data_IF_310586988276
#
_entry.id   IF_310586988276
#
_cell.length_a   1.000
_cell.length_b   1.000
_cell.length_c   1.000
_cell.angle_alpha   90.00
_cell.angle_beta   90.00
_cell.angle_gamma   90.00
#
_symmetry.space_group_name_H-M   'P 1'
#
loop_
_entity.id
_entity.type
_entity.pdbx_description
1 polymer ?
#
# COMPACT_ATOMS: atom_id res chain seq x y z
N UNK A 1 -16.12 4.90 15.01
CA UNK A 1 -15.69 3.85 15.58
C UNK A 1 -14.64 3.66 15.26
N UNK A 2 -13.56 3.82 15.99
CA UNK A 2 -11.99 4.23 15.37
C UNK A 2 -11.69 2.43 15.97
N UNK A 3 -10.24 2.16 14.58
CA UNK A 3 -9.95 0.91 14.57
C UNK A 3 -9.23 0.36 16.31
N UNK A 4 -8.96 1.69 16.71
CA UNK A 4 -8.48 1.36 17.43
C UNK A 4 -9.03 1.15 19.36
N UNK A 5 -10.63 1.39 18.83
CA UNK A 5 -11.17 0.78 20.18
C UNK A 5 -11.12 -0.77 19.83
N UNK A 6 -11.15 -1.25 19.08
CA UNK A 6 -11.17 -2.82 18.88
C UNK A 6 -9.62 -3.51 19.00
N UNK A 7 -8.52 -2.76 19.28
CA UNK A 7 -7.65 -3.89 19.89
C UNK A 7 -7.17 -3.77 21.43
N UNK A 8 -7.94 -4.99 21.93
CA UNK A 8 -7.90 -5.56 23.02
C UNK A 8 -7.69 -4.74 24.03
N UNK A 9 -8.22 -3.51 24.56
CA UNK A 9 -7.98 -2.61 25.51
C UNK A 9 -6.56 -2.10 25.36
N UNK A 10 -5.46 -2.07 24.55
CA UNK A 10 -3.93 -1.80 24.08
C UNK A 10 -4.34 0.21 24.22
N UNK A 11 -3.11 0.96 25.07
CA UNK A 11 -3.22 1.90 24.95
C UNK A 11 -2.43 2.37 23.69
N UNK A 12 -3.37 3.29 22.60
CA UNK A 12 -2.66 4.15 21.87
C UNK A 12 -1.19 4.17 21.99
N UNK A 13 -0.48 4.91 22.93
CA UNK A 13 0.53 4.67 23.01
C UNK A 13 1.79 4.04 22.36
N UNK A 14 1.12 2.46 22.70
CA UNK A 14 1.87 1.34 22.07
C UNK A 14 1.76 0.16 21.04
N UNK A 15 0.22 1.43 20.18
CA UNK A 15 -0.18 1.13 18.97
C UNK A 15 1.44 1.63 17.98
N UNK A 16 1.61 0.34 16.73
CA UNK A 16 2.73 0.95 16.07
C UNK A 16 1.54 2.29 15.13
N UNK A 17 2.77 3.25 14.66
CA UNK A 17 1.85 3.84 13.39
C UNK A 17 2.92 3.25 11.93
N UNK A 18 1.53 2.70 11.57
CA UNK A 18 1.58 1.50 10.32
C UNK A 18 1.09 2.85 8.88
N UNK A 19 2.19 2.90 8.41
CA UNK A 19 2.29 3.67 6.80
C UNK A 19 2.17 2.61 5.77
N UNK A 20 0.85 2.50 4.70
CA UNK A 20 1.24 1.94 3.50
C UNK A 20 1.30 2.69 2.58
N UNK A 21 2.10 2.52 1.67
CA UNK A 21 2.74 2.95 0.48
C UNK A 21 2.14 2.07 -0.63
N UNK A 22 0.95 2.70 -1.69
CA UNK A 22 0.44 2.21 -2.61
C UNK A 22 1.14 2.55 -3.57
N UNK A 23 1.65 1.81 -5.22
CA UNK A 23 1.56 2.35 -6.53
C UNK A 23 0.52 1.80 -6.86
N UNK A 24 0.09 2.82 -7.98
CA UNK A 24 -1.17 2.43 -9.30
C UNK A 24 -0.88 2.40 -10.58
N UNK A 25 -1.33 1.48 -11.00
CA UNK A 25 -1.39 1.98 -12.58
C UNK A 25 -0.01 0.96 -13.43
N UNK A 26 0.03 1.09 -14.45
CA UNK A 26 0.72 0.32 -15.43
C UNK A 26 2.39 0.49 -14.74
N UNK A 27 2.94 -0.79 -14.51
CA UNK A 27 3.94 -0.83 -14.10
C UNK A 27 4.88 -1.06 -14.84
N UNK A 28 6.05 -0.27 -15.35
CA UNK A 28 6.82 0.24 -16.08
C UNK A 28 8.56 0.54 -15.32
N UNK A 29 9.14 0.57 -16.60
CA UNK A 29 10.69 1.51 -16.22
C UNK A 29 10.59 2.70 -16.20
N UNK A 30 9.82 3.15 -16.65
CA UNK A 30 9.43 5.03 -16.46
C UNK A 30 8.62 5.02 -14.89
N UNK A 31 7.83 4.19 -14.66
CA UNK A 31 7.20 4.42 -13.50
C UNK A 31 7.76 3.54 -12.51
N UNK A 32 8.25 2.50 -12.07
CA UNK A 32 9.38 2.05 -11.19
C UNK A 32 10.23 3.40 -11.03
N UNK A 33 10.85 3.64 -11.73
CA UNK A 33 11.59 5.15 -10.90
C UNK A 33 11.25 6.44 -9.07
N UNK A 34 10.04 6.11 -9.27
CA UNK A 34 9.34 6.57 -8.54
C UNK A 34 9.46 6.02 -6.73
N UNK A 35 9.05 4.78 -7.31
CA UNK A 35 9.18 3.85 -5.80
C UNK A 35 11.32 3.64 -5.36
N UNK A 36 11.74 3.25 -6.32
CA UNK A 36 13.12 3.49 -6.32
C UNK A 36 13.91 4.37 -5.76
N UNK A 37 12.95 5.76 -5.81
CA UNK A 37 13.51 6.95 -5.14
C UNK A 37 13.16 6.65 -3.90
N UNK A 38 11.86 6.55 -3.44
CA UNK A 38 11.41 7.04 -2.46
C UNK A 38 11.26 5.83 -1.46
N UNK A 39 11.97 4.56 -1.86
CA UNK A 39 11.86 3.15 -0.43
C UNK A 39 13.28 3.00 0.07
N UNK A 40 14.52 2.71 -1.45
CA UNK A 40 15.58 2.58 -1.45
C UNK A 40 16.66 2.54 -0.03
N UNK A 41 16.36 4.00 0.70
CA UNK A 41 17.19 4.38 1.82
C UNK A 41 16.37 3.88 3.25
N UNK A 42 15.53 3.68 3.39
CA UNK A 42 14.04 3.12 4.03
C UNK A 42 14.35 1.73 4.66
N UNK A 43 14.40 1.63 6.21
CA UNK A 43 14.52 0.47 6.45
C UNK A 43 13.34 0.66 7.64
N UNK A 44 12.55 -0.47 8.09
CA UNK A 44 11.72 -0.73 9.45
C UNK A 44 12.57 -0.91 10.21
N UNK A 45 12.09 -1.14 11.50
CA UNK A 45 12.63 -0.75 12.95
C UNK A 45 13.17 -2.65 12.85
N UNK A 46 12.72 -3.58 12.31
CA UNK A 46 13.61 -4.85 12.53
C UNK A 46 14.90 -4.99 11.78
N UNK A 47 14.89 -3.91 10.72
CA UNK A 47 15.96 -3.46 9.66
C UNK A 47 15.70 -4.36 8.16
N UNK A 48 14.63 -4.18 8.09
CA UNK A 48 14.24 -4.93 6.80
C UNK A 48 13.86 -3.65 5.46
N UNK A 49 14.35 -3.57 4.47
CA UNK A 49 13.69 -2.98 3.52
C UNK A 49 12.20 -2.36 3.88
N UNK A 50 11.76 -1.27 3.57
CA UNK A 50 10.49 -0.94 3.72
C UNK A 50 9.66 -1.50 2.32
N UNK A 51 8.65 -1.83 2.56
CA UNK A 51 6.91 -2.14 1.24
C UNK A 51 6.46 -2.02 1.18
N UNK A 52 5.87 -1.80 -0.13
CA UNK A 52 4.82 -0.73 -0.38
C UNK A 52 3.81 -2.33 -1.34
N UNK A 53 2.64 -1.79 -1.79
CA UNK A 53 1.66 -2.32 -2.36
C UNK A 53 1.60 -1.75 -3.75
N UNK A 54 1.28 -2.85 -5.06
CA UNK A 54 1.43 -2.10 -6.32
C UNK A 54 0.15 -2.81 -6.84
N UNK A 55 -0.56 -1.51 -6.99
CA UNK A 55 -2.47 -2.16 -7.64
C UNK A 55 -2.16 -1.94 -8.99
N UNK A 56 -1.48 -3.17 -9.72
CA UNK A 56 -1.47 -3.16 -11.19
C UNK A 56 -2.46 -3.29 -11.91
N UNK A 57 -2.51 -2.59 -12.96
CA UNK A 57 -3.42 -2.98 -13.88
C UNK A 57 -2.84 -3.91 -15.40
N UNK A 58 -3.39 -4.62 -16.35
CA UNK A 58 -2.76 -5.76 -17.20
C UNK A 58 -2.98 -4.61 -18.19
N UNK A 59 -2.93 -3.49 -19.09
CA UNK A 59 -2.34 -3.01 -20.24
C UNK A 59 -1.38 -2.30 -19.92
N UNK A 60 -0.48 -2.00 -20.68
CA UNK A 60 0.89 -1.56 -20.28
C UNK A 60 1.53 -1.94 -19.62
N UNK A 61 1.38 -3.23 -18.75
CA UNK A 61 2.55 -3.26 -17.65
C UNK A 61 3.63 -4.37 -18.05
N UNK A 62 4.96 -4.02 -17.92
CA UNK A 62 5.74 -5.28 -18.16
C UNK A 62 5.37 -6.46 -16.44
N UNK A 63 4.94 -7.31 -17.03
CA UNK A 63 5.02 -8.76 -15.75
C UNK A 63 6.35 -9.05 -15.29
N UNK A 64 7.93 -8.79 -16.16
CA UNK A 64 8.72 -9.33 -15.52
C UNK A 64 9.26 -8.59 -13.93
N UNK A 65 9.00 -7.24 -14.41
CA UNK A 65 9.09 -5.63 -13.60
C UNK A 65 8.15 -6.27 -12.41
N UNK A 66 6.88 -6.75 -12.46
CA UNK A 66 5.87 -7.05 -11.33
C UNK A 66 6.06 -8.54 -10.75
N UNK A 67 7.06 -9.29 -11.28
CA UNK A 67 7.94 -10.42 -11.07
C UNK A 67 8.63 -9.86 -9.77
N UNK A 68 9.34 -9.46 -9.89
CA UNK A 68 10.61 -8.82 -9.68
C UNK A 68 10.35 -7.79 -8.42
N UNK A 69 9.17 -7.57 -8.53
CA UNK A 69 8.52 -6.42 -7.34
C UNK A 69 7.79 -7.48 -6.28
N UNK A 70 6.82 -8.23 -6.80
CA UNK A 70 6.75 -9.36 -5.89
C UNK A 70 7.63 -10.32 -5.39
N UNK A 71 9.10 -10.30 -5.88
CA UNK A 71 10.56 -11.01 -5.26
C UNK A 71 10.84 -10.52 -4.22
N UNK A 72 10.97 -9.15 -4.19
CA UNK A 72 11.71 -8.01 -3.82
C UNK A 72 10.67 -8.07 -1.82
N UNK A 73 9.48 -8.87 -2.14
CA UNK A 73 8.77 -8.89 -0.77
C UNK A 73 7.60 -7.91 -0.95
N UNK A 74 7.51 -7.02 -1.70
CA UNK A 74 6.26 -6.09 -1.90
C UNK A 74 5.10 -6.59 -2.16
N UNK A 75 3.75 -6.35 -1.81
CA UNK A 75 2.85 -6.77 -2.68
C UNK A 75 2.58 -6.54 -3.75
N UNK A 76 1.57 -7.30 -4.44
CA UNK A 76 1.35 -7.01 -6.09
C UNK A 76 -0.51 -7.20 -5.36
N UNK A 77 -1.23 -6.47 -6.12
CA UNK A 77 -2.83 -6.49 -6.24
C UNK A 77 -3.31 -6.05 -7.06
N UNK A 78 -4.84 -6.19 -7.36
CA UNK A 78 -5.25 -5.94 -8.47
C UNK A 78 -6.01 -5.03 -8.87
N UNK A 79 -5.98 -4.44 -9.77
CA UNK A 79 -6.87 -3.52 -10.62
C UNK A 79 -7.03 -3.30 -12.48
N UNK A 80 -8.44 -3.72 -12.41
CA UNK A 80 -8.65 -4.04 -13.74
C UNK A 80 -7.67 -3.92 -14.93
N UNK A 81 -8.19 -4.42 -16.16
CA UNK A 81 -7.53 -5.08 -16.88
C UNK A 81 -7.02 -3.70 -18.15
N UNK A 82 -7.79 -2.67 -18.34
CA UNK A 82 -7.78 -1.50 -18.75
C UNK A 82 -7.92 -0.33 -18.09
N UNK A 83 -8.04 0.03 -16.88
CA UNK A 83 -8.34 0.52 -16.38
C UNK A 83 -9.74 1.37 -16.08
N UNK A 84 -10.69 0.48 -16.64
CA UNK A 84 -11.66 1.09 -17.07
C UNK A 84 -13.06 0.43 -15.69
N UNK A 85 -13.78 1.11 -15.21
CA UNK A 85 -14.63 0.86 -14.02
C UNK A 85 -15.60 -0.20 -14.63
N UNK A 86 -15.36 -1.51 -15.44
CA UNK A 86 -15.92 -1.71 -16.04
C UNK A 86 -15.71 -3.61 -15.05
N UNK A 87 -17.14 -4.28 -14.47
CA UNK A 87 -17.00 -5.40 -13.88
C UNK A 87 -16.65 -6.89 -14.58
N UNK A 88 -16.51 -6.44 -15.81
CA UNK A 88 -15.53 -7.13 -16.99
C UNK A 88 -14.47 -7.70 -16.75
N UNK A 89 -14.30 -6.86 -16.43
CA UNK A 89 -12.48 -6.75 -16.41
C UNK A 89 -12.01 -6.89 -14.55
N UNK A 90 -12.81 -7.31 -13.87
CA UNK A 90 -11.94 -7.19 -12.37
C UNK A 90 -11.18 -8.43 -12.43
N UNK A 91 -11.23 -10.06 -13.03
CA UNK A 91 -10.65 -10.67 -13.13
C UNK A 91 -9.41 -10.87 -13.74
N UNK A 92 -8.77 -9.36 -13.76
CA UNK A 92 -6.99 -9.33 -14.30
C UNK A 92 -6.05 -10.27 -13.58
N UNK A 93 -6.94 -10.18 -12.20
CA UNK A 93 -5.84 -11.31 -11.54
C UNK A 93 -5.22 -12.74 -11.84
N UNK A 94 -5.57 -13.42 -13.04
CA UNK A 94 -5.27 -14.43 -13.72
C UNK A 94 -4.53 -14.12 -14.23
N UNK A 95 -4.59 -12.75 -15.30
CA UNK A 95 -3.47 -12.09 -16.33
C UNK A 95 -2.02 -11.84 -15.98
N UNK A 96 -2.29 -11.60 -13.95
CA UNK A 96 -1.14 -11.10 -13.43
C UNK A 96 -0.87 -12.12 -12.93
N UNK A 97 -1.21 -13.42 -12.48
CA UNK A 97 -0.55 -14.61 -11.97
C UNK A 97 0.25 -15.45 -13.26
N UNK A 98 -0.72 -15.67 -14.68
CA UNK A 98 0.10 -16.16 -15.47
C UNK A 98 1.10 -15.51 -16.08
N UNK A 99 1.34 -14.21 -16.22
CA UNK A 99 2.34 -13.73 -16.61
C UNK A 99 3.25 -13.00 -15.73
N UNK A 100 3.05 -13.47 -14.67
CA UNK A 100 4.76 -12.51 -13.66
C UNK A 100 4.58 -14.01 -12.87
N UNK A 101 4.31 -15.04 -12.85
CA UNK A 101 4.26 -16.31 -12.22
C UNK A 101 4.11 -16.27 -10.48
N UNK A 102 3.10 -15.30 -10.32
CA UNK A 102 2.42 -15.00 -8.38
C UNK A 102 1.67 -16.17 -8.86
N UNK A 103 1.06 -16.58 -7.18
CA UNK A 103 0.43 -17.86 -6.91
C UNK A 103 -1.30 -16.80 -7.28
N UNK A 104 -1.98 -17.74 -7.50
CA UNK A 104 -3.20 -16.55 -7.57
C UNK A 104 -3.85 -16.35 -6.22
N UNK A 105 -3.34 -17.39 -4.41
CA UNK A 105 -3.15 -16.79 -3.59
C UNK A 105 -2.77 -15.39 -2.77
N UNK A 106 -1.92 -14.93 -3.51
CA UNK A 106 -1.37 -14.20 -3.00
C UNK A 106 -1.66 -13.02 -3.73
N UNK A 107 -2.14 -12.96 -4.52
CA UNK A 107 -3.19 -11.47 -5.01
C UNK A 107 -4.28 -11.38 -4.76
N UNK A 108 -4.17 -11.41 -3.44
CA UNK A 108 -5.70 -10.64 -2.45
C UNK A 108 -6.29 -9.54 -2.47
N UNK A 109 -5.74 -8.40 -2.89
CA UNK A 109 -6.12 -6.91 -2.61
C UNK A 109 -6.38 -6.88 -4.10
N UNK A 110 -7.55 -5.95 -4.29
CA UNK A 110 -8.68 -5.10 -5.25
C UNK A 110 -8.31 -3.79 -4.93
N UNK A 111 -8.20 -2.73 -5.73
CA UNK A 111 -8.70 -1.26 -6.15
C UNK A 111 -9.15 -0.83 -7.56
N UNK A 112 -10.73 -0.77 -7.25
CA UNK A 112 -11.40 0.21 -8.56
C UNK A 112 -10.72 1.42 -9.25
N UNK A 113 -10.54 1.27 -10.52
CA UNK A 113 -10.41 2.44 -11.46
C UNK A 113 -11.42 3.57 -10.72
N UNK A 114 -10.53 4.79 -10.88
CA UNK A 114 -11.16 5.69 -10.50
C UNK A 114 -11.77 5.95 -9.24
N UNK A 115 -11.74 5.08 -7.95
CA UNK A 115 -12.32 4.77 -6.85
C UNK A 115 -14.31 4.34 -7.05
N UNK A 116 -14.21 3.92 -8.05
CA UNK A 116 -15.49 3.74 -8.34
C UNK A 116 -15.70 2.31 -7.95
N UNK A 117 -16.32 2.06 -7.50
CA UNK A 117 -16.94 0.25 -6.82
C UNK A 117 -18.26 0.31 -7.14
N UNK A 118 -18.80 -0.86 -7.81
CA UNK A 118 -19.85 -1.50 -7.59
C UNK A 118 -20.23 -3.19 -6.89
N UNK A 119 -21.63 -2.84 -6.44
CA UNK A 119 -22.11 -4.42 -6.32
C UNK A 119 -21.87 -4.88 -6.84
N UNK A 120 -21.25 -5.63 -8.54
CA UNK A 120 -21.26 -6.42 -9.34
C UNK A 120 -19.98 -7.04 -9.25
N UNK A 121 -18.54 -5.75 -8.91
CA UNK A 121 -17.73 -6.22 -8.54
C UNK A 121 -16.96 -6.78 -7.57
N UNK A 122 -18.00 -6.59 -6.37
CA UNK A 122 -18.05 -7.24 -4.99
C UNK A 122 -18.50 -8.53 -5.00
N UNK A 123 -19.30 -9.27 -5.91
CA UNK A 123 -19.75 -10.31 -6.09
C UNK A 123 -18.94 -10.86 -7.04
N UNK A 124 -17.88 -10.43 -7.85
CA UNK A 124 -16.99 -11.03 -8.83
C UNK A 124 -15.92 -11.24 -7.53
N UNK A 125 -15.36 -10.62 -7.24
CA UNK A 125 -14.68 -10.49 -5.90
C UNK A 125 -14.77 -11.97 -5.04
N UNK A 126 -15.73 -11.58 -4.41
CA UNK A 126 -16.02 -12.68 -3.92
C UNK A 126 -16.01 -14.02 -4.11
N UNK A 127 -16.35 -14.51 -5.20
CA UNK A 127 -16.00 -15.60 -6.06
C UNK A 127 -14.77 -15.83 -5.80
N UNK A 128 -13.77 -14.99 -5.97
CA UNK A 128 -12.04 -14.96 -6.68
C UNK A 128 -11.57 -15.26 -5.63
N UNK A 129 -11.88 -15.26 -4.40
CA UNK A 129 -11.70 -15.19 -2.93
C UNK A 129 -10.40 -13.90 -2.67
N UNK A 130 -10.85 -12.76 -3.86
CA UNK A 130 -9.88 -11.60 -3.28
C UNK A 130 -10.38 -10.68 -2.08
N UNK A 131 -9.48 -11.00 -0.93
CA UNK A 131 -10.22 -10.90 0.61
C UNK A 131 -9.95 -9.00 0.95
N UNK A 132 -9.26 -8.56 0.05
CA UNK A 132 -8.56 -7.70 0.50
C UNK A 132 -8.87 -6.07 -0.30
N UNK A 133 -10.47 -5.47 -0.09
CA UNK A 133 -10.83 -4.09 -1.22
C UNK A 133 -10.49 -3.10 -0.78
N UNK A 134 -9.85 -1.85 -1.34
CA UNK A 134 -9.37 -0.37 -1.22
C UNK A 134 -9.68 0.72 -1.98
N UNK A 135 -11.00 0.74 -1.95
CA UNK A 135 -11.49 1.93 -2.49
C UNK A 135 -11.79 2.91 -1.56
N UNK A 136 -11.52 4.12 -1.40
CA UNK A 136 -11.15 5.31 -0.70
C UNK A 136 -11.85 6.08 -1.32
N UNK A 137 -12.85 6.50 -0.64
CA UNK A 137 -13.53 7.83 -1.14
C UNK A 137 -12.73 8.54 -0.33
N UNK A 138 -11.19 9.51 -0.72
CA UNK A 138 -11.03 10.31 -0.04
C UNK A 138 -10.71 11.32 -1.40
N UNK A 139 -10.88 12.64 -1.20
CA UNK A 139 -10.72 14.07 -2.21
C UNK A 139 -9.12 13.66 -1.79
N UNK A 140 -8.64 13.89 -3.46
CA UNK A 140 -7.28 14.24 -3.43
C UNK A 140 -6.65 15.64 -3.35
N UNK A 141 -5.92 15.95 -2.80
CA UNK A 141 -5.94 17.21 -2.76
C UNK A 141 -5.10 18.17 -4.26
N UNK A 142 -5.48 19.08 -4.45
CA UNK A 142 -4.99 19.79 -5.52
C UNK A 142 -3.78 20.70 -5.20
N UNK A 143 -3.48 20.57 -6.33
CA UNK A 143 -1.83 21.66 -6.16
C UNK A 143 -1.02 21.52 -4.97
N UNK A 144 0.15 20.94 -4.87
CA UNK A 144 0.75 21.12 -3.88
C UNK A 144 1.54 22.34 -4.06
N UNK A 145 1.45 23.62 -3.54
CA UNK A 145 2.96 24.68 -3.27
C UNK A 145 3.66 24.11 -2.11
N UNK A 146 3.96 25.54 -1.04
CA UNK A 146 4.91 25.04 0.01
C UNK A 146 4.02 24.88 1.32
N UNK A 147 2.60 24.78 0.92
CA UNK A 147 1.70 24.33 1.70
C UNK A 147 1.68 23.27 1.85
N UNK A 148 1.89 22.17 0.96
CA UNK A 148 1.66 21.32 0.71
C UNK A 148 2.74 19.85 1.51
N UNK A 149 3.75 20.48 1.41
CA UNK A 149 5.16 20.07 2.80
C UNK A 149 4.31 19.89 4.17
N UNK A 150 3.50 20.89 4.70
CA UNK A 150 3.05 21.54 5.68
C UNK A 150 1.86 20.28 6.07
N UNK A 151 1.04 20.71 4.64
CA UNK A 151 -0.37 19.78 4.99
C UNK A 151 -0.10 18.08 5.06
N UNK A 152 0.77 17.13 4.31
CA UNK A 152 1.60 16.27 4.46
C UNK A 152 1.80 15.97 5.71
N UNK A 153 2.50 16.46 6.26
CA UNK A 153 3.35 16.76 7.71
C UNK A 153 2.41 16.65 9.15
N UNK A 154 1.53 17.28 8.51
CA UNK A 154 0.09 17.56 9.28
C UNK A 154 -0.92 16.43 9.40
N UNK A 155 -1.19 16.00 8.41
CA UNK A 155 -2.18 14.53 8.12
C UNK A 155 -1.31 13.48 8.51
N UNK A 156 -0.04 13.35 8.84
CA UNK A 156 0.59 11.84 9.33
C UNK A 156 0.91 12.05 10.73
N UNK A 157 0.67 13.84 11.55
CA UNK A 157 1.12 14.04 12.56
C UNK A 157 -0.55 13.63 13.58
N UNK A 158 -1.47 13.51 12.63
CA UNK A 158 -2.81 13.87 13.13
C UNK A 158 -3.13 12.39 13.47
N UNK A 159 -2.41 11.17 12.33
CA UNK A 159 -2.43 9.60 12.57
C UNK A 159 -1.59 9.20 13.79
N UNK A 160 -0.40 9.73 13.73
CA UNK A 160 0.82 9.53 14.76
C UNK A 160 0.03 10.20 16.21
N UNK A 161 -0.15 10.94 16.53
CA UNK A 161 -0.28 11.76 17.76
C UNK A 161 -1.97 11.49 17.98
N UNK A 162 -2.47 10.97 17.61
CA UNK A 162 -3.96 10.36 17.63
C UNK A 162 -4.09 9.20 17.90
N UNK A 163 -5.43 8.30 17.30
CA UNK A 163 -5.58 6.93 17.73
C UNK A 163 -4.10 6.26 16.81
N UNK A 164 -3.53 6.44 16.17
CA UNK A 164 -2.85 5.87 15.49
C UNK A 164 -3.32 4.75 13.85
N UNK A 165 -4.61 5.36 13.67
CA UNK A 165 -4.83 5.13 12.40
C UNK A 165 -4.31 4.87 11.51
N UNK A 166 -4.20 3.78 10.62
CA UNK A 166 -3.24 3.32 9.45
C UNK A 166 -3.23 4.56 8.27
N UNK A 167 -1.83 5.19 8.12
CA UNK A 167 -1.88 6.36 7.30
C UNK A 167 -1.04 5.71 5.73
N UNK A 168 -2.23 5.94 4.77
CA UNK A 168 -2.11 5.83 3.83
C UNK A 168 -1.61 6.63 2.58
N UNK A 169 -0.51 6.22 1.76
CA UNK A 169 0.25 7.25 0.57
C UNK A 169 0.26 6.27 -0.46
N UNK A 170 -1.13 7.39 -1.59
CA UNK A 170 -1.75 6.44 -2.59
C UNK A 170 -0.47 7.47 -3.63
N UNK A 171 -0.12 6.54 -4.94
CA UNK A 171 0.43 7.11 -6.02
C UNK A 171 0.36 7.05 -6.90
N UNK A 172 -0.18 7.93 -8.28
CA UNK A 172 0.15 7.23 -9.64
C UNK A 172 1.70 7.64 -10.03
N UNK A 173 2.46 6.58 -10.04
CA UNK A 173 4.11 7.36 -11.12
C UNK A 173 4.34 8.39 -11.69
N UNK A 174 3.05 7.57 -12.91
CA UNK A 174 2.99 8.43 -14.18
C UNK A 174 2.52 10.18 -13.77
N UNK A 175 1.93 10.08 -12.68
CA UNK A 175 1.39 11.18 -12.82
C UNK A 175 2.31 12.37 -11.23
N UNK A 176 2.97 11.41 -10.11
CA UNK A 176 3.33 12.23 -9.45
C UNK A 176 4.20 13.52 -9.37
N UNK A 177 4.97 13.82 -10.88
CA UNK A 177 5.67 14.60 -11.00
C UNK A 177 6.56 15.20 -10.20
N UNK A 178 6.79 16.69 -9.75
CA UNK A 178 7.55 17.32 -9.08
C UNK A 178 7.51 17.15 -7.27
N UNK A 179 6.33 16.47 -6.96
CA UNK A 179 5.92 16.11 -5.60
C UNK A 179 6.40 15.40 -5.13
N UNK A 180 7.42 14.07 -6.07
CA UNK A 180 8.55 13.19 -5.33
C UNK A 180 9.29 13.53 -4.13
N UNK A 181 9.57 14.40 -4.26
CA UNK A 181 10.48 15.25 -2.85
C UNK A 181 9.61 15.57 -1.87
N UNK A 182 8.12 16.00 -1.70
CA UNK A 182 7.67 16.11 -1.12
C UNK A 182 7.43 14.94 -0.04
N UNK A 183 6.95 13.97 -1.16
CA UNK A 183 6.85 12.26 -0.27
C UNK A 183 7.89 11.56 0.12
N UNK A 184 9.31 11.89 -0.63
CA UNK A 184 10.50 11.67 0.18
C UNK A 184 10.94 12.15 1.43
N UNK A 185 10.20 13.33 1.67
CA UNK A 185 10.87 14.29 2.74
C UNK A 185 9.72 13.79 3.84
N UNK A 186 8.58 13.58 3.58
CA UNK A 186 7.26 12.50 4.90
C UNK A 186 8.04 11.59 5.35
N UNK A 187 8.40 10.75 3.99
CA UNK A 187 9.14 8.93 4.41
C UNK A 187 10.20 9.41 5.11
N UNK A 188 11.34 10.50 5.23
CA UNK A 188 12.42 10.56 5.83
C UNK A 188 11.77 10.99 7.19
N UNK A 189 10.65 12.00 7.75
CA UNK A 189 10.52 12.22 9.03
C UNK A 189 9.48 10.88 9.47
N UNK A 190 8.71 10.23 8.83
CA UNK A 190 8.46 9.17 9.26
C UNK A 190 9.14 8.14 9.89
N UNK A 191 10.08 7.70 9.14
CA UNK A 191 11.20 6.53 9.28
C UNK A 191 12.19 7.48 10.27
N UNK A 192 12.22 8.43 10.84
CA UNK A 192 13.33 8.70 11.83
C UNK A 192 12.07 8.09 13.27
N UNK A 193 10.91 7.63 13.59
CA UNK A 193 10.31 7.69 14.40
C UNK A 193 10.19 6.03 14.73
N UNK A 194 11.05 5.47 16.11
CA UNK A 194 11.14 3.80 16.08
C UNK A 194 10.08 2.96 15.97
N UNK A 195 8.99 3.64 16.20
CA UNK A 195 7.45 3.19 16.01
C UNK A 195 6.47 2.99 15.10
N UNK A 196 7.41 3.78 14.16
CA UNK A 196 6.47 3.65 12.42
C UNK A 196 7.23 2.86 11.38
N UNK A 197 6.26 2.04 11.10
CA UNK A 197 6.54 0.87 10.41
C UNK A 197 5.23 1.04 8.78
N UNK A 198 6.79 0.57 8.11
CA UNK A 198 6.01 0.67 6.56
C UNK A 198 5.73 -0.52 5.84
N UNK A 199 4.02 -0.77 5.81
CA UNK A 199 3.88 -2.00 5.42
C UNK A 199 3.31 -2.44 4.37
N UNK A 200 3.08 -3.43 3.79
CA UNK A 200 1.67 -3.68 2.69
C UNK A 200 0.59 -3.78 3.41
N UNK A 201 -0.24 -3.53 2.25
CA UNK A 201 -1.75 -3.68 2.55
C UNK A 201 -2.48 -4.68 3.03
N UNK A 202 -1.70 -6.11 2.71
CA UNK A 202 -1.67 -7.41 3.33
C UNK A 202 -1.26 -7.15 4.52
N UNK A 203 0.36 -6.98 4.84
CA UNK A 203 0.48 -6.88 6.40
C UNK A 203 -0.40 -5.94 7.11
N UNK A 204 -0.92 -5.12 6.98
CA UNK A 204 -1.61 -3.99 7.72
C UNK A 204 -2.89 -5.09 7.45
N UNK A 205 -3.81 -5.92 7.17
CA UNK A 205 -4.95 -6.75 7.52
C UNK A 205 -4.61 -7.89 8.17
N UNK A 206 -3.19 -8.33 8.33
CA UNK A 206 -2.95 -9.50 9.02
C UNK A 206 -2.87 -8.47 11.00
N UNK A 207 -1.96 -7.28 10.69
CA UNK A 207 -1.90 -6.86 12.09
C UNK A 207 -3.19 -6.62 12.49
N UNK A 208 -4.27 -6.11 11.40
CA UNK A 208 -5.57 -5.71 12.42
C UNK A 208 -6.49 -6.84 12.85
N UNK A 209 -6.09 -7.92 11.94
CA UNK A 209 -6.81 -9.31 12.63
C UNK A 209 -6.35 -9.82 13.99
N UNK A 210 -4.83 -9.59 14.12
CA UNK A 210 -4.72 -9.77 15.82
C UNK A 210 -3.50 -8.58 16.14
N UNK A 211 -3.86 -7.60 16.68
CA UNK A 211 -2.84 -6.54 16.83
C UNK A 211 -2.36 -6.86 17.99
N UNK A 212 -1.05 -6.52 17.83
CA UNK A 212 0.58 -6.34 18.57
C UNK A 212 0.75 -5.38 18.75
N UNK A 213 1.61 -5.01 19.54
CA UNK A 213 2.21 -3.25 20.32
C UNK A 213 3.23 -3.28 19.15
N UNK A 214 3.92 -2.13 18.83
CA UNK A 214 5.13 -1.66 18.12
C UNK A 214 6.41 -2.59 18.30
N UNK A 215 6.28 -2.88 19.66
CA UNK A 215 7.55 -3.98 20.32
C UNK A 215 8.11 -5.16 19.60
N UNK A 216 6.21 -5.76 19.84
CA UNK A 216 6.38 -7.16 19.03
C UNK A 216 6.40 -7.42 17.48
N UNK A 217 5.83 -6.16 16.72
CA UNK A 217 5.88 -6.19 15.34
C UNK A 217 7.18 -6.58 14.48
N UNK A 218 8.40 -6.54 15.17
CA UNK A 218 9.80 -7.35 14.74
C UNK A 218 9.55 -8.68 14.67
N UNK A 219 8.38 -9.60 15.33
CA UNK A 219 8.84 -10.98 15.92
C UNK A 219 7.79 -11.10 15.05
N UNK A 220 6.85 -10.62 14.08
CA UNK A 220 5.25 -11.10 13.24
C UNK A 220 5.91 -12.31 12.76
N UNK A 221 5.53 -13.17 11.81
CA UNK A 221 6.23 -13.60 10.79
C UNK A 221 5.92 -13.40 9.19
N UNK A 222 4.89 -12.30 9.23
CA UNK A 222 4.40 -11.62 8.36
C UNK A 222 5.33 -10.38 7.91
N UNK A 223 6.38 -10.46 9.10
CA UNK A 223 6.99 -8.93 8.79
C UNK A 223 8.68 -8.94 8.98
N UNK A 224 8.87 -10.32 8.58
CA UNK A 224 10.05 -10.70 8.40
C UNK A 224 10.34 -10.25 7.14
N UNK A 225 12.32 -10.51 7.41
CA UNK A 225 12.72 -9.73 5.84
C UNK A 225 12.91 -11.20 4.83
N UNK A 226 12.22 -10.56 3.89
CA UNK A 226 12.58 -11.28 2.40
C UNK A 226 13.91 -11.28 2.27
N UNK A 227 14.76 -12.92 2.02
CA UNK A 227 15.83 -13.15 1.92
C UNK A 227 15.94 -13.22 0.28
N UNK A 228 15.90 -12.11 -0.48
CA UNK A 228 16.39 -12.48 -1.75
C UNK A 228 17.71 -13.74 -2.20
#
# INVERSE_FOLDING_TARGET
>A
MSLVETSKGKDTKDAPQLVTLTFEDALQDSTLKVPSVLMSAYRNPNGCPIVATWVVQTDGTDFNLVKQWYAAGNEVANRTMTHVGNPGEVGNRNSISANADIPLDKLSGFRAPFLKYSEEMSAILGKESSSQHCSYHGRAPRRFGAGGRYLAARNFLRHYNGNRAPFGIYLTPANVGGATQLYRDLLKHASSLHDVWFVTNQQLLQWMQDPVPATELAAQPYLKCVVA
#
